data_IF_152645753956
#
_entry.id   IF_152645753956
#
_cell.length_a   1.000
_cell.length_b   1.000
_cell.length_c   1.000
_cell.angle_alpha   90.00
_cell.angle_beta   90.00
_cell.angle_gamma   90.00
#
_symmetry.space_group_name_H-M   'P 1'
#
loop_
_entity.id
_entity.type
_entity.pdbx_description
1 polymer ?
#
# COMPACT_ATOMS: atom_id res chain seq x y z
N UNK A 1 14.30 60.30 16.72
CA UNK A 1 13.40 59.93 15.55
C UNK A 1 13.70 58.60 14.76
N UNK A 2 14.97 57.95 15.52
CA UNK A 2 15.78 56.66 14.52
C UNK A 2 15.42 55.40 15.18
N UNK A 3 15.16 55.62 16.57
CA UNK A 3 15.29 54.37 17.60
C UNK A 3 14.02 53.63 16.91
N UNK A 4 12.96 54.09 16.28
CA UNK A 4 11.86 53.33 16.48
C UNK A 4 11.60 52.59 15.34
N UNK A 5 12.39 52.73 14.58
CA UNK A 5 12.87 51.50 13.24
C UNK A 5 13.32 50.36 13.38
N UNK A 6 14.04 50.27 14.14
CA UNK A 6 14.95 48.94 14.47
C UNK A 6 13.97 48.12 15.38
N UNK A 7 13.22 48.59 16.33
CA UNK A 7 12.36 47.75 17.25
C UNK A 7 11.16 47.16 16.13
N UNK A 8 10.77 47.78 15.12
CA UNK A 8 10.02 47.70 13.85
C UNK A 8 10.35 46.22 13.16
N UNK A 9 11.87 46.90 12.66
CA UNK A 9 12.43 45.84 12.08
C UNK A 9 12.41 44.53 12.71
N UNK A 10 12.91 44.37 13.75
CA UNK A 10 13.11 43.37 14.41
C UNK A 10 11.80 42.48 15.17
N UNK A 11 10.75 43.27 15.09
CA UNK A 11 9.49 42.91 14.97
C UNK A 11 8.86 41.75 13.59
N UNK A 12 9.21 42.64 13.08
CA UNK A 12 9.08 42.00 10.73
C UNK A 12 9.18 41.00 11.06
N UNK A 13 10.79 40.58 11.66
CA UNK A 13 12.11 39.45 11.17
C UNK A 13 11.11 38.42 12.00
N UNK A 14 10.59 38.30 13.54
CA UNK A 14 9.97 37.51 14.45
C UNK A 14 9.32 36.88 13.63
N UNK A 15 8.06 37.28 12.82
CA UNK A 15 6.87 37.41 12.25
C UNK A 15 6.81 36.19 10.97
N UNK A 16 8.09 35.91 10.44
CA UNK A 16 8.65 35.15 9.81
C UNK A 16 9.18 33.83 9.87
N UNK A 17 9.11 33.39 11.54
CA UNK A 17 9.54 32.42 12.19
C UNK A 17 8.44 31.54 11.87
N UNK A 18 7.55 30.95 11.02
CA UNK A 18 6.47 29.90 11.03
C UNK A 18 7.71 28.90 10.87
N UNK A 19 7.26 28.19 12.06
CA UNK A 19 8.00 26.50 11.84
C UNK A 19 7.14 26.02 10.37
N UNK A 20 7.81 26.33 9.47
CA UNK A 20 7.40 25.13 8.59
C UNK A 20 8.05 23.61 9.15
N UNK A 21 6.75 23.34 10.16
CA UNK A 21 6.36 22.08 10.28
C UNK A 21 6.10 21.10 8.92
N UNK A 22 7.04 20.45 8.33
CA UNK A 22 7.41 19.42 7.29
C UNK A 22 6.06 18.65 7.76
N UNK A 23 4.95 18.68 7.26
CA UNK A 23 3.70 17.06 7.99
C UNK A 23 4.83 16.25 7.47
N UNK A 24 5.28 15.23 8.60
CA UNK A 24 4.91 13.67 7.56
C UNK A 24 3.96 13.10 7.30
N UNK A 25 4.26 12.88 6.57
CA UNK A 25 3.04 11.80 5.72
C UNK A 25 2.49 11.20 6.53
N UNK A 26 1.32 11.15 6.90
CA UNK A 26 0.71 10.41 7.75
C UNK A 26 0.60 8.41 6.92
N UNK A 27 0.52 7.39 8.32
CA UNK A 27 0.56 6.44 7.82
C UNK A 27 -1.09 6.12 6.57
N UNK A 28 -2.06 6.87 7.03
CA UNK A 28 -3.26 6.50 5.97
C UNK A 28 -3.02 7.25 4.81
N UNK A 29 -2.55 8.47 5.06
CA UNK A 29 -2.15 9.54 3.23
C UNK A 29 -1.13 8.76 2.60
N UNK A 30 -0.14 8.03 3.55
CA UNK A 30 1.11 7.01 2.72
C UNK A 30 -0.06 5.97 1.61
N UNK A 31 -0.75 5.00 2.85
CA UNK A 31 -2.01 4.12 2.29
C UNK A 31 -2.57 4.59 1.36
N UNK A 32 -3.52 5.76 1.13
CA UNK A 32 -4.26 5.94 0.31
C UNK A 32 -3.46 6.64 -0.79
N UNK A 33 -2.41 7.15 -1.12
CA UNK A 33 -1.84 7.38 -2.20
C UNK A 33 -1.29 6.10 -2.82
N UNK A 34 -1.05 5.51 -2.28
CA UNK A 34 -0.21 4.01 -3.26
C UNK A 34 -1.49 3.24 -3.65
N UNK A 35 -2.80 3.03 -3.21
CA UNK A 35 -3.75 2.54 -3.53
C UNK A 35 -4.05 3.51 -4.58
N UNK A 36 -3.98 4.62 -4.62
CA UNK A 36 -4.47 5.74 -6.35
C UNK A 36 -3.81 5.36 -7.06
N UNK A 37 -2.10 5.25 -6.65
CA UNK A 37 -1.04 4.75 -7.49
C UNK A 37 -1.44 3.52 -8.08
N UNK A 38 -1.67 2.42 -7.81
CA UNK A 38 -2.15 1.11 -8.17
C UNK A 38 -3.35 1.19 -9.12
N UNK A 39 -4.60 1.77 -8.89
CA UNK A 39 -5.43 2.07 -9.57
C UNK A 39 -5.30 2.79 -11.06
N UNK A 40 -4.18 3.35 -11.10
CA UNK A 40 -4.19 4.57 -11.97
C UNK A 40 -2.86 3.39 -12.82
N UNK A 41 -1.83 2.52 -12.16
CA UNK A 41 -1.17 2.07 -13.17
C UNK A 41 -2.05 0.85 -14.27
N UNK A 42 -1.66 0.95 -15.45
CA UNK A 42 -2.05 -0.13 -16.33
C UNK A 42 -1.81 -1.22 -16.06
N UNK A 43 -1.03 -1.41 -15.25
CA UNK A 43 -0.58 -3.16 -14.87
C UNK A 43 0.64 -2.41 -13.52
N UNK A 44 0.24 -3.59 -12.49
CA UNK A 44 1.15 -3.72 -11.03
C UNK A 44 1.65 -5.06 -10.87
N UNK A 45 2.85 -4.87 -11.07
CA UNK A 45 3.80 -6.43 -10.18
C UNK A 45 4.48 -6.12 -8.69
N UNK A 46 3.75 -7.25 -8.02
CA UNK A 46 3.84 -7.07 -6.04
C UNK A 46 4.76 -8.01 -5.98
N UNK A 47 5.73 -8.01 -5.36
CA UNK A 47 6.06 -8.91 -4.57
C UNK A 47 5.36 -8.81 -2.88
N UNK A 48 4.94 -10.05 -2.28
CA UNK A 48 4.63 -10.17 -1.00
C UNK A 48 5.39 -11.09 -0.24
N UNK A 49 5.80 -11.16 1.07
CA UNK A 49 5.99 -12.10 2.09
C UNK A 49 4.89 -12.33 2.56
N UNK A 50 4.27 -13.31 2.98
CA UNK A 50 3.32 -13.82 3.76
C UNK A 50 4.26 -14.11 5.45
N UNK A 51 4.03 -13.78 7.14
CA UNK A 51 4.63 -14.75 7.84
C UNK A 51 3.39 -14.67 8.77
N UNK A 52 3.82 -16.15 8.92
CA UNK A 52 2.63 -16.70 10.07
C UNK A 52 3.47 -17.28 11.38
N UNK A 53 2.77 -18.12 12.05
CA UNK A 53 3.54 -18.27 13.04
C UNK A 53 3.86 -19.88 13.06
N UNK A 54 3.74 -20.84 11.75
CA UNK A 54 4.27 -21.49 11.50
C UNK A 54 5.63 -21.38 9.97
N UNK A 55 5.43 -20.29 9.91
CA UNK A 55 6.37 -20.22 8.80
C UNK A 55 6.05 -18.93 8.26
N UNK A 56 6.73 -18.72 6.76
CA UNK A 56 6.76 -17.99 5.49
C UNK A 56 6.73 -18.01 4.62
N UNK A 57 5.63 -17.49 3.59
CA UNK A 57 5.97 -17.80 2.18
C UNK A 57 5.70 -16.78 0.94
N UNK A 58 6.33 -16.16 0.51
CA UNK A 58 6.60 -15.22 -0.82
C UNK A 58 5.19 -15.69 -1.82
N UNK A 59 4.94 -14.84 -2.32
CA UNK A 59 4.78 -14.44 -3.46
C UNK A 59 5.06 -13.44 -4.63
N UNK A 60 4.03 -13.14 -5.84
CA UNK A 60 4.13 -12.13 -6.76
C UNK A 60 2.72 -12.02 -7.65
N UNK A 61 2.16 -10.66 -7.02
CA UNK A 61 0.81 -10.48 -7.82
C UNK A 61 1.00 -9.40 -8.74
N UNK A 62 0.14 -9.94 -9.95
CA UNK A 62 0.27 -9.53 -11.46
C UNK A 62 -1.14 -9.00 -11.45
N UNK A 63 -1.60 -7.49 -11.47
CA UNK A 63 -3.09 -7.06 -11.40
C UNK A 63 -2.77 -6.50 -12.60
N UNK A 64 -4.16 -5.95 -13.64
CA UNK A 64 -4.16 -5.25 -14.07
C UNK A 64 -6.04 -5.29 -14.89
N UNK A 65 -6.65 -4.21 -14.70
CA UNK A 65 -7.73 -3.67 -14.18
C UNK A 65 -8.73 -4.96 -13.31
N UNK A 66 -9.51 -5.67 -13.38
CA UNK A 66 -10.07 -6.47 -12.74
C UNK A 66 -9.15 -7.85 -12.82
N UNK A 67 -8.51 -8.33 -13.77
CA UNK A 67 -7.69 -9.31 -14.05
C UNK A 67 -6.51 -9.79 -12.57
N UNK A 68 -6.09 -10.92 -12.45
CA UNK A 68 -4.80 -10.73 -11.53
C UNK A 68 -4.14 -12.15 -11.67
N UNK A 69 -3.05 -12.57 -11.58
CA UNK A 69 -2.33 -13.33 -11.12
C UNK A 69 -1.56 -13.54 -9.83
N UNK A 70 -2.19 -14.26 -9.19
CA UNK A 70 -0.88 -14.94 -8.27
C UNK A 70 -0.22 -16.20 -8.33
N UNK A 71 1.34 -16.10 -7.83
CA UNK A 71 1.72 -16.77 -7.97
C UNK A 71 2.66 -16.89 -6.57
N UNK A 72 2.99 -18.14 -5.61
CA UNK A 72 3.00 -19.14 -4.74
C UNK A 72 4.35 -20.16 -4.84
N UNK A 73 4.66 -20.59 -3.76
CA UNK A 73 5.57 -21.71 -4.02
C UNK A 73 4.15 -23.08 -4.23
N UNK A 74 4.63 -23.67 -5.30
CA UNK A 74 3.57 -24.49 -5.51
C UNK A 74 1.85 -23.91 -5.59
N UNK A 75 1.55 -23.10 -5.79
CA UNK A 75 0.16 -22.46 -5.67
C UNK A 75 0.32 -21.13 -7.03
N UNK A 76 0.01 -21.96 -8.22
CA UNK A 76 -0.87 -20.32 -9.11
C UNK A 76 -2.40 -20.33 -9.48
N UNK A 77 -2.42 -18.99 -9.18
CA UNK A 77 -3.80 -18.76 -9.50
C UNK A 77 -3.97 -17.57 -10.30
N UNK A 78 -4.98 -17.95 -11.54
CA UNK A 78 -5.01 -16.86 -12.68
C UNK A 78 -6.98 -16.40 -12.36
N UNK A 79 -7.09 -15.20 -12.79
CA UNK A 79 -8.71 -14.69 -12.80
C UNK A 79 -8.50 -13.50 -14.03
N UNK A 80 -9.61 -14.06 -14.96
CA UNK A 80 -9.58 -12.83 -16.02
C UNK A 80 -10.64 -12.50 -15.78
N UNK A 81 -11.74 -11.56 -14.55
CA UNK A 81 -12.24 -10.98 -14.35
C UNK A 81 -14.17 -11.76 -14.33
N UNK A 82 -13.93 -12.99 -14.63
CA UNK A 82 -15.23 -13.81 -14.38
C UNK A 82 -14.66 -15.24 -13.95
N UNK A 83 -13.82 -16.32 -14.47
CA UNK A 83 -13.62 -17.42 -14.28
C UNK A 83 -11.94 -17.43 -13.16
N UNK A 84 -11.92 -17.91 -12.38
CA UNK A 84 -11.32 -18.55 -11.78
C UNK A 84 -10.16 -19.90 -12.07
N UNK A 85 -8.86 -19.82 -12.44
CA UNK A 85 -7.80 -21.57 -12.49
C UNK A 85 -7.68 -20.84 -11.38
N UNK A 86 -6.79 -22.05 -10.70
CA UNK A 86 -5.98 -22.51 -9.32
C UNK A 86 -5.02 -23.80 -9.42
N UNK A 87 -4.03 -23.81 -10.11
CA UNK A 87 -3.33 -24.57 -9.90
C UNK A 87 -2.58 -25.23 -8.78
N UNK A 88 -2.42 -26.12 -8.62
CA UNK A 88 -1.70 -26.80 -7.07
C UNK A 88 -0.71 -27.67 -7.87
N UNK A 89 0.62 -27.40 -7.29
CA UNK A 89 1.83 -28.58 -8.06
C UNK A 89 1.76 -29.89 -7.22
N UNK A 90 1.50 -29.81 -5.94
CA UNK A 90 1.41 -30.93 -4.89
C UNK A 90 0.30 -31.94 -5.64
N UNK A 91 -0.54 -31.59 -6.15
CA UNK A 91 -1.64 -32.55 -6.35
C UNK A 91 -1.40 -32.52 -8.35
N UNK A 92 -1.32 -31.68 -9.09
CA UNK A 92 -1.27 -31.93 -10.35
C UNK A 92 -2.22 -31.27 -10.83
N UNK A 93 -3.43 -30.66 -10.20
CA UNK A 93 -4.57 -30.61 -10.61
C UNK A 93 -4.94 -28.63 -10.66
N UNK A 94 -5.45 -28.99 -11.54
CA UNK A 94 -6.26 -27.21 -11.68
C UNK A 94 -7.66 -27.32 -11.80
N UNK A 95 -8.07 -26.59 -10.63
CA UNK A 95 -9.44 -26.18 -9.97
C UNK A 95 -9.97 -24.73 -10.90
N UNK A 96 -11.11 -25.03 -11.31
CA UNK A 96 -11.77 -23.98 -12.16
C UNK A 96 -13.05 -23.88 -11.61
N UNK A 97 -13.41 -22.32 -11.39
CA UNK A 97 -14.58 -21.98 -10.55
C UNK A 97 -14.99 -20.50 -11.04
N UNK A 98 -16.17 -20.16 -10.76
CA UNK A 98 -16.48 -19.11 -10.94
C UNK A 98 -17.23 -18.22 -9.47
N UNK A 99 -16.07 -17.32 -9.40
CA UNK A 99 -16.76 -16.44 -7.57
C UNK A 99 -17.92 -15.69 -7.95
N UNK A 100 -18.19 -15.77 -7.00
CA UNK A 100 -19.59 -14.92 -6.52
C UNK A 100 -18.82 -13.68 -6.23
N UNK A 101 -20.10 -12.67 -6.23
CA UNK A 101 -19.48 -11.17 -6.12
C UNK A 101 -19.01 -10.71 -4.44
N UNK A 102 -19.66 -12.10 -3.37
CA UNK A 102 -18.96 -11.88 -2.08
C UNK A 102 -17.74 -12.63 -1.91
N UNK A 103 -17.46 -13.77 -2.92
CA UNK A 103 -16.16 -14.29 -2.63
C UNK A 103 -14.96 -13.30 -3.58
N UNK A 104 -15.52 -12.52 -4.59
CA UNK A 104 -14.70 -11.44 -5.57
C UNK A 104 -14.35 -10.62 -4.10
N UNK A 105 -15.13 -9.88 -3.59
CA UNK A 105 -14.68 -9.09 -2.70
C UNK A 105 -13.46 -9.62 -1.58
N UNK A 106 -13.47 -10.51 -1.25
CA UNK A 106 -12.41 -11.35 -0.59
C UNK A 106 -11.31 -11.64 -1.29
N UNK A 107 -11.77 -11.98 -2.18
CA UNK A 107 -10.29 -12.43 -3.60
C UNK A 107 -9.49 -10.97 -4.05
N UNK A 108 -10.80 -9.79 -4.02
CA UNK A 108 -9.77 -9.40 -5.10
C UNK A 108 -8.75 -8.49 -4.64
N UNK A 109 -7.17 -8.49 -4.85
CA UNK A 109 -6.07 -7.53 -4.28
C UNK A 109 -6.51 -6.09 -4.22
N UNK A 110 -7.16 -5.34 -4.91
CA UNK A 110 -7.83 -4.05 -4.55
C UNK A 110 -8.13 -3.93 -3.16
N UNK A 111 -8.99 -4.97 -2.68
CA UNK A 111 -9.82 -4.86 -1.62
C UNK A 111 -8.53 -5.04 -0.56
N UNK A 112 -7.56 -5.47 -0.65
CA UNK A 112 -6.34 -5.50 0.42
C UNK A 112 -5.88 -4.16 0.61
N UNK A 113 -5.37 -3.33 -0.73
CA UNK A 113 -5.21 -2.08 -0.66
C UNK A 113 -6.01 -1.21 -0.11
N UNK A 114 -7.66 -1.85 0.59
CA UNK A 114 -8.39 -0.92 1.13
C UNK A 114 -8.61 -1.05 2.44
N UNK A 115 -7.76 -2.34 3.06
CA UNK A 115 -8.06 -2.75 4.57
C UNK A 115 -7.96 -1.57 5.41
N UNK A 116 -7.36 -0.83 5.08
CA UNK A 116 -6.81 0.09 6.46
C UNK A 116 -8.23 1.21 6.65
N UNK A 117 -8.51 1.28 5.64
CA UNK A 117 -10.53 2.04 5.91
C UNK A 117 -11.67 1.02 6.45
N UNK A 118 -11.11 -0.33 7.20
CA UNK A 118 -11.60 -1.17 8.03
C UNK A 118 -11.53 -1.18 9.60
N UNK A 119 -11.45 0.30 10.24
CA UNK A 119 -11.18 0.10 11.47
C UNK A 119 -9.76 0.02 12.05
N UNK A 120 -8.70 -0.17 11.38
CA UNK A 120 -7.45 -0.91 12.10
C UNK A 120 -6.54 0.59 12.43
N UNK A 121 -5.95 0.59 13.77
CA UNK A 121 -5.28 1.75 13.82
C UNK A 121 -3.60 1.64 12.97
N UNK A 122 -3.37 2.42 12.84
CA UNK A 122 -2.24 3.02 11.70
C UNK A 122 -1.65 3.18 12.59
N UNK A 123 -0.14 2.50 12.37
CA UNK A 123 0.78 3.40 12.90
C UNK A 123 2.18 3.52 12.05
N UNK A 124 3.11 4.44 11.15
CA UNK A 124 4.14 4.68 10.94
C UNK A 124 5.31 4.89 11.45
N UNK A 125 5.77 3.15 11.47
CA UNK A 125 6.88 2.74 12.20
C UNK A 125 8.32 3.67 12.02
N UNK A 126 8.80 3.16 10.57
CA UNK A 126 9.31 4.08 10.53
C UNK A 126 9.65 4.13 8.81
N UNK A 127 10.76 5.90 8.39
CA UNK A 127 10.66 5.97 7.13
C UNK A 127 11.98 5.63 6.79
N UNK A 128 12.71 4.65 5.91
CA UNK A 128 14.10 4.32 5.57
C UNK A 128 14.16 4.37 3.69
N UNK A 129 14.85 4.07 3.31
CA UNK A 129 15.70 4.10 1.99
C UNK A 129 16.87 4.67 1.48
N UNK A 130 17.57 3.98 0.60
CA UNK A 130 18.47 4.43 -0.05
C UNK A 130 17.93 5.18 -1.65
N UNK A 131 19.13 5.87 -1.63
CA UNK A 131 19.37 6.23 -2.67
C UNK A 131 17.97 6.98 -3.72
N UNK A 132 17.28 8.20 -2.82
CA UNK A 132 15.87 8.50 -3.40
C UNK A 132 14.75 7.78 -3.56
N UNK A 133 14.72 6.89 -2.98
CA UNK A 133 13.62 6.05 -2.47
C UNK A 133 13.26 5.61 -0.84
N UNK A 134 11.90 6.43 -0.95
CA UNK A 134 10.97 6.21 0.45
C UNK A 134 11.18 4.84 0.86
N UNK A 135 10.89 4.47 1.97
CA UNK A 135 10.66 2.80 2.36
C UNK A 135 9.72 3.48 3.09
N UNK A 136 8.43 3.42 3.71
CA UNK A 136 7.60 2.78 4.63
C UNK A 136 6.93 1.85 5.27
N UNK A 137 7.53 1.86 6.86
CA UNK A 137 6.56 0.76 7.72
C UNK A 137 5.38 0.84 8.03
N UNK A 138 4.55 0.69 7.71
CA UNK A 138 2.82 1.08 8.35
C UNK A 138 2.47 -0.33 9.06
N UNK A 139 2.36 -0.38 10.32
CA UNK A 139 1.35 -1.40 11.16
C UNK A 139 0.28 -0.93 11.19
N UNK A 140 -0.75 -2.17 10.74
CA UNK A 140 -2.23 -2.37 11.19
C UNK A 140 -2.62 -3.14 12.03
N UNK A 141 -3.31 -2.54 13.14
CA UNK A 141 -3.63 -3.45 14.54
C UNK A 141 -5.37 -3.48 14.72
#
# INVERSE_FOLDING_TARGET
MMKFDKLLLGVLLLLFAVPMSAQQPDAKNILERTAEAFRKAGGVKLAFTVNEQQGSYAGVLYLEGEKFVVETEGMKTWFDGHTQWSYVASADEVNVSEPTQEELQTLNPYAWLSLYKQGYRLKLSSVGGKQDKSVYYITMT
#
